data_IF_367857595310
#
_entry.id   IF_367857595310
#
_cell.length_a   1.000
_cell.length_b   1.000
_cell.length_c   1.000
_cell.angle_alpha   90.00
_cell.angle_beta   90.00
_cell.angle_gamma   90.00
#
_symmetry.space_group_name_H-M   'P 1'
#
loop_
_entity.id
_entity.type
_entity.pdbx_description
1 polymer ?
#
# COMPACT_ATOMS: atom_id res chain seq x y z
N UNK A 1 14.97 8.09 17.73
CA UNK A 1 13.50 8.77 18.20
C UNK A 1 13.10 9.61 16.88
N UNK A 2 12.24 9.50 16.05
CA UNK A 2 12.06 10.29 15.19
C UNK A 2 10.55 10.90 15.66
N UNK A 3 10.37 12.37 15.44
CA UNK A 3 9.80 13.63 16.00
C UNK A 3 8.68 13.38 14.63
N UNK A 4 8.46 12.40 13.58
CA UNK A 4 7.84 12.02 12.50
C UNK A 4 8.31 11.28 11.70
N UNK A 5 7.73 10.63 10.38
CA UNK A 5 7.78 9.80 9.70
C UNK A 5 8.89 8.73 9.23
N UNK A 6 9.48 8.04 10.02
CA UNK A 6 10.90 7.68 9.27
C UNK A 6 10.57 6.05 8.64
N UNK A 7 9.86 5.75 7.34
CA UNK A 7 10.03 4.86 7.14
C UNK A 7 10.05 4.41 5.83
N UNK A 8 11.31 4.08 5.79
CA UNK A 8 12.30 3.81 4.34
C UNK A 8 11.64 2.41 4.02
N UNK A 9 11.99 2.39 2.49
CA UNK A 9 11.03 1.73 1.41
C UNK A 9 12.16 0.10 2.03
N UNK A 10 11.16 -0.79 1.80
CA UNK A 10 11.32 -2.50 1.68
C UNK A 10 12.06 -2.70 3.45
N UNK A 11 11.66 -1.67 4.31
CA UNK A 11 11.61 -2.05 5.67
C UNK A 11 10.29 -2.94 6.37
N UNK A 12 10.08 -3.37 6.89
CA UNK A 12 9.03 -4.09 7.67
C UNK A 12 7.91 -3.05 7.82
N UNK A 13 8.32 -1.87 8.44
CA UNK A 13 7.38 -0.33 8.37
C UNK A 13 6.82 -0.59 7.22
N UNK A 14 7.54 0.26 5.97
CA UNK A 14 6.93 -0.02 4.75
C UNK A 14 6.11 -0.97 4.62
N UNK A 15 6.25 -2.30 4.67
CA UNK A 15 5.56 -3.77 4.48
C UNK A 15 4.32 -2.88 5.21
N UNK A 16 3.94 -3.30 6.16
CA UNK A 16 3.00 -3.40 7.51
C UNK A 16 2.21 -2.25 6.92
N UNK A 17 2.97 -0.90 6.38
CA UNK A 17 1.96 0.46 6.12
C UNK A 17 1.39 0.11 4.40
N UNK A 18 1.97 -0.67 3.69
CA UNK A 18 1.61 -1.05 2.37
C UNK A 18 0.31 -2.26 2.68
N UNK A 19 0.17 -3.26 3.59
CA UNK A 19 -0.86 -3.79 3.70
C UNK A 19 -1.87 -3.39 3.93
N UNK A 20 -1.72 -2.23 5.25
CA UNK A 20 -2.94 -1.59 5.18
C UNK A 20 -3.84 -0.89 4.54
N UNK A 21 -2.67 -0.48 3.55
CA UNK A 21 -3.37 0.06 2.45
C UNK A 21 -3.94 -0.33 1.53
N UNK A 22 -3.54 -1.90 1.09
CA UNK A 22 -3.68 -2.77 0.11
C UNK A 22 -5.27 -3.07 0.80
N UNK A 23 -5.91 -3.24 2.06
CA UNK A 23 -6.84 -3.71 3.04
C UNK A 23 -7.39 -2.75 2.22
N UNK A 24 -7.31 -1.81 2.57
CA UNK A 24 -8.40 -0.35 2.73
C UNK A 24 -8.89 -0.40 0.95
N UNK A 25 -7.67 -0.87 -0.13
CA UNK A 25 -8.32 -0.42 -1.55
C UNK A 25 -8.78 -1.90 -1.97
N UNK A 26 -8.71 -2.83 -1.42
CA UNK A 26 -9.83 -4.52 -1.32
C UNK A 26 -11.35 -3.94 -0.44
N UNK A 27 -11.29 -3.47 0.61
CA UNK A 27 -12.40 -3.40 1.33
C UNK A 27 -13.11 -2.20 0.20
N UNK A 28 -12.84 -1.79 -0.30
CA UNK A 28 -13.34 -0.78 -1.15
C UNK A 28 -13.77 -1.44 -2.56
N UNK A 29 -13.21 -2.21 -2.75
CA UNK A 29 -13.58 -3.26 -4.03
C UNK A 29 -12.71 -2.77 -5.07
N UNK A 30 -11.63 -1.98 -4.55
CA UNK A 30 -10.62 -1.87 -6.41
C UNK A 30 -9.75 -2.87 -6.76
N UNK A 31 -10.06 -2.44 -8.24
CA UNK A 31 -8.91 -4.03 -8.32
C UNK A 31 -7.23 -3.57 -8.44
N UNK A 32 -6.52 -4.24 -7.37
CA UNK A 32 -5.62 -4.60 -7.01
C UNK A 32 -4.48 -4.73 -7.73
N UNK A 33 -3.67 -4.20 -8.44
CA UNK A 33 -2.02 -5.08 -8.71
C UNK A 33 -0.61 -4.65 -7.90
N UNK A 34 0.30 -5.50 -8.04
CA UNK A 34 1.30 -5.45 -7.77
C UNK A 34 2.49 -6.06 -8.83
N UNK A 35 3.66 -4.80 -9.05
CA UNK A 35 4.09 -5.70 -10.29
C UNK A 35 5.31 -5.89 -9.49
N UNK A 36 7.00 -5.85 -10.28
CA UNK A 36 7.71 -6.86 -9.57
C UNK A 36 8.83 -6.37 -8.60
N UNK A 37 8.17 -4.85 -9.37
CA UNK A 37 9.27 -3.75 -8.04
C UNK A 37 8.52 -3.24 -6.41
N UNK A 38 7.05 -4.27 -6.82
CA UNK A 38 6.52 -3.50 -5.54
C UNK A 38 6.29 -2.72 -5.62
N UNK A 39 5.64 -1.82 -6.95
CA UNK A 39 4.15 -0.55 -6.86
C UNK A 39 3.28 -1.65 -6.29
N UNK A 40 2.41 -0.71 -5.85
CA UNK A 40 1.01 -1.02 -5.58
C UNK A 40 -0.11 0.21 -6.59
N UNK A 41 -1.00 -0.58 -6.91
CA UNK A 41 -1.80 0.15 -7.65
C UNK A 41 -3.32 -0.41 -7.75
N UNK A 42 -4.07 0.33 -7.05
CA UNK A 42 -5.82 -0.23 -7.32
C UNK A 42 -6.59 1.33 -8.27
N UNK A 43 -6.90 0.46 -9.18
CA UNK A 43 -8.12 0.71 -10.08
C UNK A 43 -9.41 1.10 -9.68
N UNK A 44 -10.13 1.97 -9.28
CA UNK A 44 -11.83 2.20 -9.35
C UNK A 44 -12.06 2.35 -10.82
N UNK A 45 -13.16 0.83 -10.71
CA UNK A 45 -13.80 1.24 -12.27
C UNK A 45 -14.92 2.40 -12.02
N UNK A 46 -15.26 2.82 -11.17
CA UNK A 46 -16.40 3.42 -10.65
C UNK A 46 -17.70 2.53 -10.76
N UNK A 47 -19.25 3.08 -10.22
CA UNK A 47 -20.43 2.43 -10.91
C UNK A 47 -20.53 3.62 -12.51
#
# INVERSE_FOLDING_TARGET
MTMGSSRLALTTEDRDARDLVVTWMQDLGMAVSIDLVGNVVATWIGE
#
